data_IF_452939320962
#
_entry.id   IF_452939320962
#
_cell.length_a   1.000
_cell.length_b   1.000
_cell.length_c   1.000
_cell.angle_alpha   90.00
_cell.angle_beta   90.00
_cell.angle_gamma   90.00
#
_symmetry.space_group_name_H-M   'P 1'
#
loop_
_entity.id
_entity.type
_entity.pdbx_description
1 polymer ?
#
# COMPACT_ATOMS: atom_id res chain seq x y z
N UNK A 1 -29.17 -6.51 -4.50
CA UNK A 1 -28.24 -6.61 -3.22
C UNK A 1 -27.14 -7.47 -3.22
N UNK A 2 -26.61 -8.12 -4.54
CA UNK A 2 -25.65 -8.72 -4.41
C UNK A 2 -24.21 -8.05 -5.37
N UNK A 3 -24.51 -6.77 -5.60
CA UNK A 3 -23.36 -6.02 -6.66
C UNK A 3 -22.38 -5.57 -5.61
N UNK A 4 -22.78 -5.77 -4.03
CA UNK A 4 -22.07 -5.12 -2.79
C UNK A 4 -20.30 -5.96 -2.76
N UNK A 5 -20.25 -7.13 -2.46
CA UNK A 5 -19.08 -7.88 -2.44
C UNK A 5 -18.44 -7.42 -3.41
N UNK A 6 -18.49 -7.45 -4.89
CA UNK A 6 -17.25 -7.01 -6.04
C UNK A 6 -16.89 -5.33 -5.94
N UNK A 7 -17.44 -4.37 -5.16
CA UNK A 7 -17.03 -3.05 -4.52
C UNK A 7 -16.34 -3.40 -3.62
N UNK A 8 -16.36 -4.21 -2.44
CA UNK A 8 -16.34 -4.21 -1.60
C UNK A 8 -14.64 -4.62 -1.86
N UNK A 9 -14.37 -5.53 -2.43
CA UNK A 9 -13.07 -6.38 -2.75
C UNK A 9 -12.28 -4.73 -3.44
N UNK A 10 -12.58 -4.46 -4.41
CA UNK A 10 -11.74 -2.94 -4.98
C UNK A 10 -11.67 -2.60 -4.15
N UNK A 11 -12.71 -1.90 -2.59
CA UNK A 11 -12.19 -1.25 -1.82
C UNK A 11 -11.15 -1.56 -0.81
N UNK A 12 -11.38 -2.43 -0.94
CA UNK A 12 -10.48 -3.13 0.17
C UNK A 12 -8.85 -2.92 -0.41
N UNK A 13 -8.67 -3.84 -1.65
CA UNK A 13 -7.81 -3.37 -3.00
C UNK A 13 -7.03 -1.85 -2.83
N UNK A 14 -7.87 -1.41 -3.11
CA UNK A 14 -7.56 0.13 -2.79
C UNK A 14 -6.84 0.95 -1.73
N UNK A 15 -7.56 0.11 -0.84
CA UNK A 15 -6.95 0.63 1.04
C UNK A 15 -5.70 -0.20 1.01
N UNK A 16 -5.66 -1.08 0.59
CA UNK A 16 -4.16 -2.02 0.65
C UNK A 16 -3.11 -1.25 0.09
N UNK A 17 -3.60 -0.48 -1.12
CA UNK A 17 -2.59 -0.12 -2.24
C UNK A 17 -1.81 1.06 -1.34
N UNK A 18 -3.51 2.04 -1.14
CA UNK A 18 -2.61 3.28 0.02
C UNK A 18 -2.35 3.23 1.08
N UNK A 19 -2.04 2.01 1.89
CA UNK A 19 -1.60 1.64 3.42
C UNK A 19 -0.23 1.18 2.97
N UNK A 20 0.10 0.92 1.64
CA UNK A 20 1.85 0.18 1.57
C UNK A 20 2.48 1.02 0.95
N UNK A 21 1.94 2.04 0.15
CA UNK A 21 2.84 3.33 -0.41
C UNK A 21 2.68 4.71 1.08
N UNK A 22 1.30 4.58 1.80
CA UNK A 22 1.26 5.30 2.65
C UNK A 22 2.90 4.92 4.05
N UNK A 23 2.84 3.55 3.89
CA UNK A 23 4.02 3.07 4.83
C UNK A 23 5.11 3.69 4.71
N UNK A 24 5.84 3.66 3.07
CA UNK A 24 6.87 3.45 2.20
C UNK A 24 7.05 5.51 2.16
N UNK A 25 5.87 6.54 2.46
CA UNK A 25 5.55 7.90 2.23
C UNK A 25 6.22 7.96 3.77
N UNK A 26 5.63 7.80 4.46
CA UNK A 26 6.20 8.08 5.54
C UNK A 26 7.57 7.25 6.32
N UNK A 27 8.23 6.34 6.12
CA UNK A 27 9.35 5.80 5.92
C UNK A 27 10.62 6.73 5.20
N UNK A 28 9.77 7.94 4.48
CA UNK A 28 11.01 8.61 3.80
C UNK A 28 10.51 10.07 4.03
N UNK A 29 9.14 10.23 4.38
CA UNK A 29 8.91 11.78 4.50
C UNK A 29 8.59 12.50 5.67
N UNK A 30 8.78 11.58 6.86
CA UNK A 30 8.40 11.91 8.17
C UNK A 30 9.13 12.83 8.57
N UNK A 31 8.60 13.87 9.72
CA UNK A 31 9.66 15.19 10.15
C UNK A 31 9.95 16.19 8.66
N UNK A 32 9.93 15.94 7.77
CA UNK A 32 10.66 16.46 6.36
C UNK A 32 10.02 17.86 5.89
N UNK A 33 8.26 17.91 6.55
CA UNK A 33 7.38 18.21 5.46
C UNK A 33 7.02 20.06 6.08
N UNK A 34 8.26 20.66 7.48
CA UNK A 34 7.16 21.44 7.91
C UNK A 34 8.35 22.85 7.08
N UNK A 35 7.81 23.87 7.89
CA UNK A 35 8.65 25.04 7.19
C UNK A 35 8.20 26.41 8.13
N UNK A 36 8.75 27.14 7.60
CA UNK A 36 8.67 28.90 8.70
C UNK A 36 7.66 29.38 8.10
N UNK A 37 6.66 29.85 9.04
CA UNK A 37 5.81 30.49 8.13
C UNK A 37 6.63 31.98 9.01
N UNK A 38 6.45 33.05 7.69
CA UNK A 38 7.27 34.07 8.10
C UNK A 38 6.67 35.46 8.18
N UNK A 39 5.39 35.14 8.68
CA UNK A 39 4.18 35.98 8.34
C UNK A 39 4.93 37.44 9.70
N UNK A 40 5.42 37.07 10.68
CA UNK A 40 5.35 37.95 11.96
C UNK A 40 7.00 38.14 12.09
N UNK A 41 7.95 37.38 11.06
CA UNK A 41 9.18 37.47 10.78
C UNK A 41 9.86 39.33 9.95
N UNK A 42 10.89 39.71 9.87
CA UNK A 42 11.15 40.84 9.55
C UNK A 42 12.08 40.85 8.13
N UNK A 43 11.87 41.34 7.16
CA UNK A 43 12.14 40.66 5.77
C UNK A 43 13.43 40.53 5.79
N UNK A 44 14.46 41.14 6.29
CA UNK A 44 15.33 41.08 5.99
C UNK A 44 16.25 39.83 6.69
N UNK A 45 15.52 39.18 7.79
CA UNK A 45 15.97 37.90 8.28
C UNK A 45 15.76 36.86 7.40
N UNK A 46 14.40 37.01 6.52
CA UNK A 46 13.93 35.97 5.96
C UNK A 46 15.21 34.69 5.31
N UNK A 47 15.81 35.59 4.49
CA UNK A 47 17.10 34.87 4.10
C UNK A 47 18.03 34.59 5.01
N UNK A 48 18.12 34.79 6.08
CA UNK A 48 19.48 33.94 6.80
C UNK A 48 18.63 33.10 7.57
N UNK A 49 17.44 32.37 7.51
CA UNK A 49 16.26 31.36 8.07
C UNK A 49 17.08 30.16 7.78
N UNK A 50 17.56 29.31 8.08
CA UNK A 50 18.21 27.76 7.73
C UNK A 50 17.78 26.82 8.33
N UNK A 51 17.69 27.14 9.48
CA UNK A 51 16.74 26.18 10.72
C UNK A 51 15.74 26.05 11.47
N UNK A 52 15.14 25.27 12.09
CA UNK A 52 13.87 25.80 12.77
C UNK A 52 14.04 26.62 13.91
N UNK A 53 15.66 26.40 14.70
CA UNK A 53 16.34 27.38 15.78
C UNK A 53 16.09 28.96 15.21
N UNK A 54 16.66 29.06 14.25
CA UNK A 54 16.29 30.38 13.42
C UNK A 54 15.18 30.99 13.13
N UNK A 55 14.32 30.22 12.54
CA UNK A 55 12.85 30.54 12.72
C UNK A 55 12.08 31.13 14.07
N UNK A 56 12.40 30.37 15.24
CA UNK A 56 12.14 30.73 16.58
C UNK A 56 12.39 31.52 16.91
N UNK A 57 14.33 31.63 16.52
CA UNK A 57 14.59 33.31 17.20
C UNK A 57 14.50 34.37 16.84
N UNK A 58 13.85 34.72 15.27
CA UNK A 58 13.37 35.72 14.77
C UNK A 58 11.94 35.75 14.68
N UNK A 59 11.37 35.33 15.72
CA UNK A 59 9.83 35.22 15.89
C UNK A 59 8.92 34.56 14.96
N UNK A 60 9.57 33.77 14.22
CA UNK A 60 8.29 32.89 13.07
C UNK A 60 7.53 31.72 13.73
N UNK A 61 7.18 31.21 13.14
CA UNK A 61 6.17 29.95 13.80
C UNK A 61 6.79 28.37 12.61
N UNK A 62 7.02 27.48 13.27
CA UNK A 62 7.79 25.76 13.13
C UNK A 62 6.17 25.55 12.25
N UNK A 63 5.91 25.49 11.48
CA UNK A 63 4.42 25.08 10.85
C UNK A 63 4.57 23.74 10.30
N UNK A 64 3.66 22.61 10.32
CA UNK A 64 3.73 21.67 9.37
C UNK A 64 2.53 22.26 8.48
N UNK A 65 3.09 21.57 7.03
CA UNK A 65 2.37 21.73 5.71
C UNK A 65 1.25 20.56 6.24
N UNK A 66 -0.30 20.92 5.29
CA UNK A 66 -1.42 20.34 6.07
C UNK A 66 -1.61 19.01 5.72
N UNK A 67 -1.37 18.77 4.52
CA UNK A 67 -0.54 16.94 3.57
C UNK A 67 0.32 16.52 3.84
N UNK A 68 0.99 16.21 5.13
CA UNK A 68 2.07 15.40 5.80
C UNK A 68 2.02 13.97 5.58
N UNK A 69 3.61 13.58 6.18
CA UNK A 69 3.56 12.11 6.07
C UNK A 69 4.02 12.08 7.65
N UNK A 70 3.95 12.20 8.53
CA UNK A 70 4.33 12.08 9.80
C UNK A 70 4.07 10.86 10.46
N UNK A 71 2.73 10.24 9.88
CA UNK A 71 2.16 8.91 10.16
C UNK A 71 1.80 8.46 8.92
N UNK A 72 0.73 6.95 9.32
CA UNK A 72 0.14 6.42 8.16
C UNK A 72 -0.81 6.94 7.95
N UNK A 73 -1.59 7.14 9.03
CA UNK A 73 -2.91 7.93 8.52
C UNK A 73 -3.05 9.27 8.04
N UNK A 74 -2.20 10.50 8.12
CA UNK A 74 -2.21 11.97 7.33
C UNK A 74 -1.40 11.10 5.87
N UNK A 75 -0.10 10.11 6.01
CA UNK A 75 0.00 9.87 4.24
C UNK A 75 -1.12 9.20 4.02
N UNK A 76 -1.85 8.35 4.17
CA UNK A 76 -3.25 7.82 3.56
C UNK A 76 -3.81 8.45 2.90
N UNK A 77 -4.17 9.80 4.07
CA UNK A 77 -5.25 11.12 3.32
C UNK A 77 -4.27 12.14 2.92
N UNK A 78 -3.54 12.01 2.46
CA UNK A 78 -3.00 13.14 1.72
C UNK A 78 -2.59 12.26 0.35
N UNK A 79 -2.42 11.05 0.24
CA UNK A 79 -2.13 10.28 -0.99
C UNK A 79 -3.39 10.06 -1.30
N UNK A 80 -4.76 10.05 -0.53
CA UNK A 80 -6.37 9.85 -1.26
C UNK A 80 -6.68 10.99 -1.56
N UNK A 81 -6.07 12.35 -1.06
CA UNK A 81 -6.58 13.35 -2.10
C UNK A 81 -5.68 13.49 -3.06
N UNK A 82 -4.66 12.96 -3.62
CA UNK A 82 -3.86 12.84 -4.67
C UNK A 82 -4.50 12.37 -5.84
N UNK A 83 -5.05 10.99 -5.13
CA UNK A 83 -5.34 9.82 -6.35
C UNK A 83 -7.05 11.30 -6.62
N UNK A 84 -7.34 11.39 -6.02
CA UNK A 84 -8.32 12.22 -7.07
C UNK A 84 -8.24 13.59 -7.70
N UNK A 85 -6.77 13.26 -8.05
CA UNK A 85 -5.72 14.69 -9.08
C UNK A 85 -6.14 16.09 -8.55
N UNK A 86 -6.41 16.34 -6.96
CA UNK A 86 -6.85 17.58 -6.57
C UNK A 86 -5.44 18.10 -6.16
N UNK A 87 -4.90 18.59 -6.31
CA UNK A 87 -3.57 19.79 -5.15
C UNK A 87 -2.55 18.54 -5.63
N UNK A 88 -1.92 17.87 -5.87
CA UNK A 88 -1.18 16.39 -6.15
C UNK A 88 0.00 16.92 -6.45
N UNK A 89 0.41 18.07 -7.12
CA UNK A 89 1.50 18.70 -7.83
C UNK A 89 1.86 20.12 -6.22
N UNK A 90 0.79 19.96 -5.68
CA UNK A 90 1.85 21.05 -4.76
C UNK A 90 2.18 20.18 -3.39
N UNK A 91 1.87 18.90 -3.02
CA UNK A 91 1.96 18.22 -2.30
C UNK A 91 3.52 17.55 -3.13
N UNK A 92 3.47 17.03 -4.03
CA UNK A 92 4.60 16.67 -4.66
C UNK A 92 5.96 17.64 -4.42
N UNK A 93 5.70 19.20 -5.33
CA UNK A 93 6.24 19.95 -5.09
C UNK A 93 6.86 20.45 -3.66
N UNK A 94 6.43 20.24 -2.61
CA UNK A 94 6.50 20.56 -1.12
C UNK A 94 7.45 19.61 -0.68
N UNK A 95 7.08 18.09 -1.50
CA UNK A 95 8.04 16.51 -0.67
C UNK A 95 9.46 17.11 -1.99
N UNK A 96 9.88 17.78 -2.83
CA UNK A 96 11.12 17.84 -3.90
C UNK A 96 11.19 18.81 -3.14
N UNK A 97 10.91 19.59 -2.10
CA UNK A 97 11.57 20.89 -1.85
C UNK A 97 12.11 21.01 -0.27
N UNK A 98 11.75 19.18 -0.05
CA UNK A 98 12.15 19.24 1.36
C UNK A 98 13.79 18.65 1.69
N UNK A 99 14.30 19.17 3.15
CA UNK A 99 15.59 19.00 3.38
C UNK A 99 15.57 18.03 4.33
N UNK A 100 16.45 18.01 4.81
CA UNK A 100 16.84 17.59 6.41
C UNK A 100 15.35 17.84 7.47
N UNK A 101 15.28 17.22 8.89
CA UNK A 101 14.12 17.43 9.85
C UNK A 101 15.02 18.54 10.86
N UNK A 102 13.93 19.67 10.39
CA UNK A 102 14.36 20.95 11.41
C UNK A 102 15.38 21.73 10.68
N UNK A 103 15.43 21.23 9.20
CA UNK A 103 16.09 22.45 8.00
C UNK A 103 14.94 23.13 7.18
N UNK A 104 15.02 24.63 7.31
CA UNK A 104 13.70 25.10 6.08
C UNK A 104 13.82 24.16 4.61
N UNK A 105 12.56 24.18 3.56
CA UNK A 105 12.99 23.92 2.64
C UNK A 105 13.85 24.28 1.54
N UNK A 106 14.33 23.62 0.75
CA UNK A 106 15.31 24.00 -0.34
C UNK A 106 14.77 23.49 -1.55
N UNK A 107 14.22 24.93 -2.71
CA UNK A 107 13.95 24.82 -3.83
C UNK A 107 14.81 23.31 -4.88
N UNK A 108 13.99 22.16 -5.18
CA UNK A 108 14.92 20.91 -6.10
C UNK A 108 15.84 20.23 -4.94
N UNK A 109 15.67 20.27 -3.91
CA UNK A 109 16.51 19.50 -3.02
C UNK A 109 16.68 17.89 -3.37
N UNK A 110 15.38 17.81 -3.68
CA UNK A 110 15.09 15.57 -3.87
C UNK A 110 14.34 15.51 -4.43
N UNK A 111 14.62 16.11 -6.03
CA UNK A 111 14.30 15.45 -7.05
C UNK A 111 13.97 14.04 -7.51
N UNK A 112 14.41 13.11 -6.72
CA UNK A 112 14.14 11.65 -6.63
C UNK A 112 12.50 11.13 -6.08
N UNK A 113 11.92 12.50 -5.41
CA UNK A 113 10.57 12.14 -5.11
C UNK A 113 9.43 12.30 -5.86
N UNK A 114 10.06 13.28 -6.87
CA UNK A 114 9.29 13.08 -8.09
C UNK A 114 8.83 11.26 -8.69
N UNK A 115 10.00 10.69 -8.73
CA UNK A 115 9.86 9.64 -9.12
C UNK A 115 8.49 8.67 -8.66
N UNK A 116 8.68 8.66 -7.23
CA UNK A 116 7.83 7.82 -5.95
C UNK A 116 6.69 8.81 -6.19
N UNK A 117 6.02 9.71 -6.74
CA UNK A 117 4.84 10.49 -6.42
C UNK A 117 4.18 10.01 -8.16
N UNK A 118 4.69 10.07 -8.70
CA UNK A 118 4.54 10.15 -10.72
C UNK A 118 4.45 8.45 -10.37
N UNK A 119 5.07 7.87 -10.07
CA UNK A 119 4.79 6.02 -9.73
C UNK A 119 3.17 5.85 -8.89
N UNK A 120 2.87 6.29 -7.63
CA UNK A 120 1.92 6.49 -7.20
C UNK A 120 0.79 7.02 -7.72
N UNK A 121 0.92 8.03 -8.84
CA UNK A 121 0.07 8.58 -9.52
C UNK A 121 -0.54 8.12 -10.95
N UNK A 122 0.17 7.05 -11.21
CA UNK A 122 -0.36 5.87 -12.42
C UNK A 122 -0.85 4.61 -11.93
N UNK A 123 -0.59 4.46 -10.50
CA UNK A 123 -0.77 3.41 -10.08
C UNK A 123 -2.32 3.39 -9.18
N UNK A 124 -2.25 4.80 -8.27
CA UNK A 124 -3.32 5.12 -7.91
C UNK A 124 -4.31 6.05 -8.61
N UNK A 125 -4.17 6.45 -9.77
CA UNK A 125 -5.05 7.51 -10.52
C UNK A 125 -5.74 6.56 -11.98
N UNK A 126 -5.06 6.30 -12.33
CA UNK A 126 -5.22 5.24 -13.80
C UNK A 126 -5.46 3.74 -13.35
N UNK A 127 -5.18 3.69 -12.82
CA UNK A 127 -5.08 1.75 -12.44
C UNK A 127 -6.57 1.64 -11.46
N UNK A 128 -6.38 2.49 -10.55
CA UNK A 128 -7.56 2.39 -9.74
C UNK A 128 -8.92 2.47 -10.10
N UNK A 129 -9.09 4.28 -10.94
CA UNK A 129 -9.90 4.16 -11.19
C UNK A 129 -10.67 3.91 -12.44
N UNK A 130 -9.78 3.09 -13.50
CA UNK A 130 -10.15 2.75 -14.42
C UNK A 130 -11.01 1.17 -14.39
N UNK A 131 -10.20 0.39 -13.15
CA UNK A 131 -10.40 -0.55 -12.20
C UNK A 131 -11.47 -0.54 -11.66
N UNK A 132 -12.09 0.96 -10.97
CA UNK A 132 -13.12 0.97 -10.23
C UNK A 132 -14.34 1.23 -11.49
N UNK A 133 -14.10 1.87 -12.42
CA UNK A 133 -15.27 2.05 -13.95
C UNK A 133 -15.66 0.80 -14.14
N UNK A 134 -14.09 -0.42 -14.62
CA UNK A 134 -14.67 -1.85 -15.16
C UNK A 134 -15.54 -2.91 -14.51
N UNK A 135 -15.76 -2.57 -12.83
CA UNK A 135 -15.80 -3.63 -11.72
C UNK A 135 -17.52 -2.89 -12.00
N UNK A 136 -17.76 -1.27 -11.79
CA UNK A 136 -19.30 -1.04 -11.74
C UNK A 136 -20.01 -1.37 -13.54
N UNK A 137 -19.04 -1.31 -14.15
CA UNK A 137 -19.51 -1.53 -15.78
C UNK A 137 -20.05 -2.99 -15.42
N UNK A 138 -19.28 -3.80 -15.35
CA UNK A 138 -19.17 -5.41 -15.32
C UNK A 138 -20.36 -5.57 -14.23
N UNK A 139 -20.90 -5.01 -13.10
CA UNK A 139 -21.72 -5.26 -12.23
C UNK A 139 -23.13 -5.05 -12.55
N UNK A 140 -23.41 -4.02 -13.89
CA UNK A 140 -24.01 -3.52 -13.89
C UNK A 140 -24.72 -4.26 -15.32
N UNK A 141 -23.65 -4.89 -15.75
CA UNK A 141 -24.10 -5.49 -17.09
C UNK A 141 -24.40 -7.24 -16.75
N UNK A 142 -24.06 -7.42 -15.39
CA UNK A 142 -24.18 -9.15 -15.13
C UNK A 142 -25.92 -8.56 -14.30
N UNK A 143 -26.48 -7.50 -13.72
CA UNK A 143 -27.44 -7.39 -13.25
C UNK A 143 -28.48 -7.41 -14.75
N UNK A 144 -28.30 -6.58 -15.60
CA UNK A 144 -28.65 -6.66 -16.83
C UNK A 144 -29.31 -7.51 -17.15
N UNK A 145 -28.26 -8.83 -17.33
CA UNK A 145 -27.95 -10.26 -18.60
C UNK A 145 -29.18 -11.14 -16.88
N UNK A 146 -29.33 -10.97 -16.11
CA UNK A 146 -30.12 -11.68 -15.03
C UNK A 146 -31.54 -11.49 -15.35
N UNK A 147 -32.03 -9.85 -15.49
CA UNK A 147 -32.93 -9.50 -15.83
C UNK A 147 -33.77 -9.61 -17.12
N UNK A 148 -32.44 -9.60 -18.12
CA UNK A 148 -33.04 -10.34 -19.64
C UNK A 148 -33.10 -12.08 -19.40
N UNK A 149 -32.31 -12.22 -19.10
CA UNK A 149 -32.74 -13.68 -18.76
C UNK A 149 -33.76 -15.05 -18.16
N UNK A 150 -34.08 -13.95 -17.26
CA UNK A 150 -35.20 -14.31 -16.29
C UNK A 150 -36.64 -14.43 -17.14
N UNK A 151 -36.32 -12.97 -18.25
CA UNK A 151 -37.56 -12.78 -19.05
C UNK A 151 -37.86 -14.31 -19.74
N UNK A 152 -37.22 -15.31 -20.21
CA UNK A 152 -36.91 -15.87 -21.26
C UNK A 152 -36.35 -17.72 -21.07
N UNK A 153 -36.35 -17.76 -19.81
CA UNK A 153 -35.57 -19.23 -19.39
C UNK A 153 -36.05 -19.71 -17.84
N UNK A 154 -36.41 -20.82 -17.92
CA UNK A 154 -36.81 -21.71 -16.63
C UNK A 154 -35.35 -21.36 -16.05
N UNK A 155 -36.04 -21.13 -14.46
CA UNK A 155 -35.21 -21.50 -12.85
C UNK A 155 -33.70 -22.45 -13.27
N UNK A 156 -34.66 -23.89 -13.93
CA UNK A 156 -34.06 -25.55 -14.05
C UNK A 156 -32.90 -25.17 -15.58
N UNK A 157 -33.33 -24.29 -16.78
CA UNK A 157 -32.53 -24.20 -17.89
C UNK A 157 -31.13 -23.09 -17.15
N UNK A 158 -31.46 -22.12 -16.19
CA UNK A 158 -30.52 -21.30 -15.75
C UNK A 158 -29.25 -22.00 -14.64
N UNK A 159 -29.93 -22.66 -14.23
CA UNK A 159 -29.19 -23.59 -13.34
C UNK A 159 -28.40 -24.56 -14.32
N UNK A 160 -28.90 -25.23 -15.50
CA UNK A 160 -28.09 -26.18 -15.88
C UNK A 160 -26.88 -25.73 -16.78
N UNK A 161 -27.25 -23.96 -17.47
CA UNK A 161 -26.40 -23.14 -18.07
C UNK A 161 -25.14 -23.03 -16.95
N UNK A 162 -25.44 -22.26 -15.89
CA UNK A 162 -24.29 -22.13 -14.75
C UNK A 162 -23.43 -23.23 -14.30
N UNK A 163 -23.93 -24.70 -13.95
CA UNK A 163 -23.17 -25.55 -14.05
C UNK A 163 -21.98 -25.83 -15.36
N UNK A 164 -22.85 -25.73 -16.60
CA UNK A 164 -21.85 -26.09 -17.55
C UNK A 164 -20.76 -24.89 -17.86
N UNK A 165 -20.93 -23.68 -17.40
CA UNK A 165 -20.18 -22.33 -17.51
C UNK A 165 -18.82 -22.98 -16.04
N UNK A 166 -19.69 -23.52 -15.05
CA UNK A 166 -18.53 -23.91 -14.22
C UNK A 166 -17.64 -25.05 -14.12
N UNK A 167 -17.62 -26.09 -15.31
CA UNK A 167 -17.55 -27.26 -15.56
C UNK A 167 -16.76 -26.65 -17.00
N UNK A 168 -17.07 -25.73 -18.04
CA UNK A 168 -16.18 -25.29 -18.96
C UNK A 168 -14.72 -24.32 -18.13
N UNK A 169 -15.27 -23.50 -17.00
CA UNK A 169 -14.15 -22.87 -16.21
C UNK A 169 -13.16 -23.65 -15.37
N UNK A 170 -13.69 -24.61 -15.35
CA UNK A 170 -12.58 -25.96 -14.18
C UNK A 170 -11.41 -25.84 -15.06
N UNK A 171 -10.31 -25.46 -14.49
CA UNK A 171 -9.13 -25.70 -15.01
C UNK A 171 -8.72 -27.23 -14.03
N UNK A 172 -7.88 -27.85 -14.53
CA UNK A 172 -6.98 -29.22 -14.07
C UNK A 172 -6.30 -28.40 -12.71
N UNK A 173 -6.57 -28.82 -11.82
CA UNK A 173 -5.23 -28.54 -10.67
C UNK A 173 -4.14 -29.35 -11.03
N UNK A 174 -3.10 -28.39 -10.93
CA UNK A 174 -2.00 -29.43 -11.29
C UNK A 174 -1.69 -30.24 -10.10
N UNK A 175 -1.52 -31.64 -10.61
CA UNK A 175 -0.70 -32.42 -9.50
C UNK A 175 0.81 -32.28 -9.46
N UNK A 176 1.16 -32.13 -8.34
CA UNK A 176 2.68 -31.87 -8.14
C UNK A 176 2.81 -33.52 -7.95
N UNK A 177 4.10 -33.49 -9.06
CA UNK A 177 4.98 -35.04 -9.29
C UNK A 177 5.75 -35.01 -8.18
N UNK A 178 5.63 -36.25 -7.48
CA UNK A 178 6.54 -36.73 -6.22
C UNK A 178 7.71 -36.83 -7.00
N UNK A 179 9.06 -36.32 -6.22
CA UNK A 179 10.33 -36.33 -7.25
C UNK A 179 10.71 -37.11 -6.00
N UNK A 180 10.30 -37.99 -5.56
CA UNK A 180 11.01 -39.58 -5.28
C UNK A 180 12.26 -39.16 -4.04
N UNK A 181 12.53 -37.73 -3.60
CA UNK A 181 13.64 -37.21 -2.96
C UNK A 181 13.18 -37.56 -1.40
N UNK A 182 12.88 -38.13 -0.72
CA UNK A 182 12.41 -37.63 0.88
C UNK A 182 12.63 -36.58 1.50
N UNK A 183 13.54 -35.59 1.46
CA UNK A 183 13.65 -34.25 1.87
C UNK A 183 12.71 -33.73 1.21
N UNK A 184 12.74 -33.35 0.04
CA UNK A 184 12.05 -32.67 -0.59
C UNK A 184 10.54 -32.81 -0.62
N UNK A 185 10.00 -34.24 -0.30
CA UNK A 185 8.67 -34.13 -0.09
C UNK A 185 8.01 -34.30 1.09
N UNK A 186 8.89 -33.75 2.32
CA UNK A 186 8.66 -33.54 3.39
C UNK A 186 8.43 -31.85 3.35
N UNK A 187 9.28 -30.99 2.77
CA UNK A 187 9.39 -29.77 2.21
C UNK A 187 8.08 -29.37 1.97
N UNK A 188 7.88 -30.15 0.59
CA UNK A 188 6.50 -29.95 0.31
C UNK A 188 4.77 -30.17 0.56
N UNK A 189 4.95 -31.54 1.81
CA UNK A 189 3.45 -31.19 2.75
C UNK A 189 4.04 -30.51 3.21
N UNK A 190 5.26 -30.03 4.53
CA UNK A 190 5.17 -28.77 5.01
C UNK A 190 4.56 -27.30 4.68
N UNK A 191 5.07 -27.39 3.09
CA UNK A 191 4.64 -26.06 2.65
C UNK A 191 3.43 -26.14 1.81
N UNK A 192 2.85 -27.06 1.58
CA UNK A 192 1.46 -27.04 1.38
C UNK A 192 0.31 -27.49 2.49
N UNK A 193 0.84 -27.34 3.81
CA UNK A 193 0.08 -27.36 4.96
C UNK A 193 -0.67 -26.04 4.92
N UNK A 194 -1.98 -26.35 5.46
CA UNK A 194 -3.04 -24.80 5.98
C UNK A 194 -2.52 -23.88 6.71
N UNK A 195 -1.75 -25.10 8.16
CA UNK A 195 -1.14 -23.81 9.25
C UNK A 195 -0.26 -23.28 8.80
N UNK A 196 0.68 -23.81 8.18
CA UNK A 196 2.07 -23.11 7.64
C UNK A 196 1.38 -21.56 6.68
N UNK A 197 0.86 -21.77 6.19
CA UNK A 197 0.11 -21.03 5.10
C UNK A 197 -0.74 -19.65 6.05
N UNK A 198 -1.52 -20.21 7.14
CA UNK A 198 -2.46 -19.15 7.68
C UNK A 198 -1.26 -18.52 8.82
N UNK A 199 0.06 -19.26 9.28
CA UNK A 199 0.99 -19.02 9.79
C UNK A 199 1.95 -17.46 9.55
N UNK A 200 1.94 -18.31 7.93
CA UNK A 200 2.87 -16.85 7.35
C UNK A 200 1.58 -15.82 6.71
N UNK A 201 0.96 -15.90 6.46
CA UNK A 201 -0.08 -15.04 6.33
C UNK A 201 -0.34 -14.05 7.94
N UNK A 202 -0.82 -14.47 8.69
CA UNK A 202 -1.00 -13.67 10.23
C UNK A 202 0.90 -13.29 10.50
N UNK A 203 1.53 -13.37 9.88
CA UNK A 203 2.78 -13.00 10.49
C UNK A 203 3.05 -11.49 9.49
N UNK A 204 2.68 -11.85 7.81
CA UNK A 204 2.30 -10.86 6.97
C UNK A 204 1.47 -9.46 7.81
N UNK A 205 0.02 -9.98 8.22
CA UNK A 205 -0.53 -9.35 8.73
C UNK A 205 -0.07 -8.62 9.80
N UNK A 206 0.78 -8.86 11.16
CA UNK A 206 1.37 -8.15 12.27
C UNK A 206 2.67 -7.67 11.97
N UNK A 207 3.01 -7.88 10.64
CA UNK A 207 4.23 -6.91 10.46
C UNK A 207 3.88 -5.37 9.23
N UNK A 208 2.50 -5.32 8.87
CA UNK A 208 2.39 -4.57 8.14
C UNK A 208 1.47 -3.61 9.74
N UNK A 209 0.88 -3.91 10.56
CA UNK A 209 0.85 -3.75 11.44
C UNK A 209 1.87 -3.00 12.27
N UNK A 210 2.69 -4.07 12.70
CA UNK A 210 4.28 -3.03 13.21
C UNK A 210 4.96 -1.52 12.17
N UNK A 211 4.91 -1.75 11.12
CA UNK A 211 5.06 -1.05 10.02
C UNK A 211 4.18 0.24 9.99
N UNK A 212 3.21 0.09 10.35
CA UNK A 212 2.14 1.14 10.51
C UNK A 212 1.99 2.23 12.03
N UNK A 213 2.52 1.18 12.49
CA UNK A 213 2.84 1.73 14.06
C UNK A 213 4.02 3.22 14.19
N UNK A 214 4.53 3.42 12.94
CA UNK A 214 5.72 4.75 12.70
C UNK A 214 5.29 5.36 12.53
N UNK A 215 5.45 7.01 13.53
CA UNK A 215 5.15 8.00 13.35
C UNK A 215 6.24 8.95 14.08
N UNK A 216 6.60 10.11 13.49
CA UNK A 216 7.14 11.13 13.86
C UNK A 216 7.03 11.59 15.22
N UNK A 217 8.60 11.79 15.84
CA UNK A 217 8.41 12.21 17.18
C UNK A 217 8.47 11.31 17.86
N UNK A 218 9.11 9.56 17.96
CA UNK A 218 8.59 8.34 18.33
C UNK A 218 9.95 8.13 19.38
N UNK A 219 9.53 7.76 20.35
CA UNK A 219 10.76 7.63 21.39
C UNK A 219 11.82 6.43 21.18
N UNK A 220 13.43 6.96 20.85
CA UNK A 220 13.94 5.80 20.37
C UNK A 220 13.67 4.47 21.21
N UNK A 221 13.28 4.44 22.57
CA UNK A 221 13.33 2.69 22.43
C UNK A 221 12.16 2.34 21.67
N UNK A 222 11.16 3.17 21.55
CA UNK A 222 10.07 2.28 20.47
C UNK A 222 10.32 1.88 19.01
N UNK A 223 11.38 2.87 18.94
CA UNK A 223 12.37 2.94 17.44
C UNK A 223 12.38 1.56 16.99
N UNK A 224 13.54 1.44 18.24
CA UNK A 224 14.86 0.43 18.29
C UNK A 224 13.82 -1.13 18.03
N UNK A 225 12.25 -1.34 19.28
CA UNK A 225 11.97 -2.36 19.11
C UNK A 225 11.52 -2.46 17.76
N UNK A 226 11.02 -1.80 17.45
CA UNK A 226 9.92 -1.80 15.83
C UNK A 226 10.86 -2.52 15.13
N UNK A 227 12.30 -2.08 15.17
CA UNK A 227 13.37 -2.16 14.29
C UNK A 227 13.61 -3.70 14.65
N UNK A 228 13.84 -4.13 15.69
CA UNK A 228 14.06 -5.46 16.05
C UNK A 228 12.89 -6.71 15.78
N UNK A 229 11.72 -6.21 15.80
CA UNK A 229 10.20 -6.66 15.45
C UNK A 229 10.83 -7.26 13.69
N UNK A 230 10.77 -5.74 13.01
CA UNK A 230 10.98 -5.89 11.55
C UNK A 230 12.09 -7.27 11.01
N UNK A 231 13.24 -7.16 12.17
CA UNK A 231 14.12 -7.98 11.60
C UNK A 231 13.98 -9.60 12.12
N UNK A 232 13.12 -9.82 12.99
CA UNK A 232 12.45 -11.13 13.22
C UNK A 232 11.43 -11.31 12.01
N UNK A 233 11.11 -10.78 11.40
CA UNK A 233 9.31 -10.74 10.55
C UNK A 233 10.45 -11.36 9.33
N UNK A 234 11.85 -10.54 8.96
CA UNK A 234 12.40 -10.81 7.47
C UNK A 234 13.19 -12.12 7.73
N UNK A 235 13.59 -12.48 8.66
CA UNK A 235 13.86 -14.09 9.30
C UNK A 235 13.19 -15.20 9.13
N UNK A 236 11.73 -14.76 9.43
CA UNK A 236 10.82 -15.97 9.22
C UNK A 236 10.92 -15.94 8.00
N UNK A 237 10.53 -14.99 7.01
CA UNK A 237 10.42 -14.73 5.35
C UNK A 237 11.06 -15.54 4.65
N UNK A 238 12.34 -15.27 5.43
CA UNK A 238 14.06 -15.72 4.75
C UNK A 238 13.76 -17.14 4.57
N UNK A 239 13.35 -18.11 5.91
CA UNK A 239 13.26 -19.29 6.28
C UNK A 239 12.21 -19.99 5.33
N UNK A 240 10.82 -19.31 5.40
CA UNK A 240 9.60 -19.58 4.84
C UNK A 240 10.54 -20.11 3.02
N UNK A 241 10.98 -18.54 2.24
CA UNK A 241 11.61 -18.71 1.18
C UNK A 241 12.22 -19.77 0.68
N UNK A 242 13.41 -20.14 2.00
CA UNK A 242 14.14 -21.82 1.49
C UNK A 242 13.52 -22.75 1.60
N UNK A 243 12.22 -22.91 2.82
CA UNK A 243 11.60 -23.55 2.84
C UNK A 243 10.84 -24.20 1.44
N UNK A 244 9.78 -22.87 0.66
CA UNK A 244 9.38 -22.86 -0.74
C UNK A 244 10.63 -23.21 -1.92
N UNK A 245 11.52 -22.76 -1.64
CA UNK A 245 12.87 -22.85 -2.82
C UNK A 245 12.68 -24.35 -2.81
N UNK A 246 13.10 -25.11 -1.61
CA UNK A 246 13.43 -27.06 -1.70
C UNK A 246 12.25 -27.59 -2.42
N UNK A 247 11.18 -27.04 -1.47
CA UNK A 247 10.24 -27.97 -2.14
C UNK A 247 9.75 -27.88 -3.46
N UNK A 248 9.39 -26.41 -4.43
CA UNK A 248 8.92 -26.50 -5.48
C UNK A 248 10.22 -26.46 -6.40
N UNK A 249 11.33 -26.17 -5.84
CA UNK A 249 13.01 -26.00 -6.82
C UNK A 249 12.43 -24.68 -8.18
N UNK A 250 12.45 -25.61 -9.37
CA UNK A 250 12.29 -24.42 -10.43
C UNK A 250 10.96 -23.90 -10.58
N UNK A 251 9.80 -24.41 -9.82
CA UNK A 251 8.60 -24.36 -10.46
C UNK A 251 7.82 -23.13 -9.50
N UNK A 252 9.07 -22.69 -8.28
CA UNK A 252 8.80 -21.90 -7.16
C UNK A 252 8.83 -20.11 -8.35
N UNK A 253 9.65 -20.22 -9.30
CA UNK A 253 9.73 -18.68 -9.98
C UNK A 253 9.01 -19.35 -11.55
#
# INVERSE_FOLDING_TARGET
MNSIPGVANLLLISALILLIFGIQAVGLLKGKLYYCDTVDVPDYAVAEIMTKWDCLDFGGEWVNQSDNFDNVVSAMTALFGMMSTEGWLDVMWSTVDSTQIYQVPKRNNSAAFIFFFMFFMIVGTLFILNLFVGVVINTFDKEKEKLSNNMLMTDLQNEYCEILIKCYQAKPTRAFVQTGSKIRDFFQKLANHKAFEVVIFTCICLNTVVLSLAWYDMDQKVISTLEVLNYIFTGIYTVEMIIKMIAFGKAYF
#
